data_IF_450232386905
#
_entry.id   IF_450232386905
#
_cell.length_a   1.000
_cell.length_b   1.000
_cell.length_c   1.000
_cell.angle_alpha   90.00
_cell.angle_beta   90.00
_cell.angle_gamma   90.00
#
_symmetry.space_group_name_H-M   'P 1'
#
loop_
_entity.id
_entity.type
_entity.pdbx_description
1 polymer ?
#
# COMPACT_ATOMS: atom_id res chain seq x y z
N UNK A 1 -36.39 5.27 21.46
CA UNK A 1 -35.00 5.53 21.12
C UNK A 1 -35.05 4.88 19.82
N UNK A 2 -34.18 5.23 18.97
CA UNK A 2 -35.07 5.44 17.39
C UNK A 2 -33.43 4.71 16.95
N UNK A 3 -33.52 2.57 16.97
CA UNK A 3 -33.67 2.23 16.35
C UNK A 3 -32.77 2.12 14.82
N UNK A 4 -32.23 2.78 14.07
CA UNK A 4 -31.75 2.75 13.19
C UNK A 4 -30.58 1.50 13.56
N UNK A 5 -30.87 0.49 12.89
CA UNK A 5 -30.37 -0.83 13.50
C UNK A 5 -28.49 -1.14 13.35
N UNK A 6 -28.49 -1.00 14.35
CA UNK A 6 -27.02 -0.92 14.18
C UNK A 6 -26.29 -2.30 13.14
N UNK A 7 -25.22 -2.21 12.78
CA UNK A 7 -24.68 -3.87 12.41
C UNK A 7 -24.76 -4.89 13.64
N UNK A 8 -25.22 -5.83 12.84
CA UNK A 8 -24.47 -6.62 14.19
C UNK A 8 -22.89 -6.71 14.62
N UNK A 9 -22.39 -6.37 15.64
CA UNK A 9 -21.67 -6.50 16.12
C UNK A 9 -20.31 -7.29 15.71
N UNK A 10 -20.03 -7.78 14.87
CA UNK A 10 -19.51 -9.03 14.05
C UNK A 10 -19.20 -8.43 12.80
N UNK A 11 -20.48 -7.87 12.36
CA UNK A 11 -20.14 -7.16 10.40
C UNK A 11 -19.45 -5.79 10.69
N UNK A 12 -19.72 -5.02 11.90
CA UNK A 12 -19.41 -3.85 12.08
C UNK A 12 -17.57 -3.79 12.89
N UNK A 13 -17.29 -5.03 13.43
CA UNK A 13 -15.71 -5.27 13.83
C UNK A 13 -14.79 -6.06 12.92
N UNK A 14 -15.43 -6.36 11.73
CA UNK A 14 -14.68 -7.39 10.73
C UNK A 14 -14.35 -6.65 9.72
N UNK A 15 -13.29 -6.23 9.37
CA UNK A 15 -12.72 -5.83 8.07
C UNK A 15 -12.56 -6.89 6.87
N UNK A 16 -13.44 -6.79 5.82
CA UNK A 16 -13.74 -7.74 4.71
C UNK A 16 -13.13 -7.45 3.31
N UNK A 17 -12.98 -8.16 2.65
CA UNK A 17 -12.28 -8.05 1.03
C UNK A 17 -13.08 -8.54 0.30
N UNK A 18 -13.04 -8.40 -1.06
CA UNK A 18 -13.42 -9.45 -1.70
C UNK A 18 -13.30 -9.16 -3.19
N UNK A 19 -13.29 -9.80 -4.35
CA UNK A 19 -13.04 -9.83 -5.82
C UNK A 19 -14.49 -8.55 -6.27
N UNK A 20 -14.05 -7.91 -6.75
CA UNK A 20 -15.10 -6.63 -7.40
C UNK A 20 -15.81 -7.37 -8.80
N UNK A 21 -16.56 -7.84 -8.08
CA UNK A 21 -17.88 -8.74 -8.76
C UNK A 21 -19.10 -7.95 -8.51
N UNK A 22 -20.12 -7.87 -9.61
CA UNK A 22 -21.42 -7.22 -9.51
C UNK A 22 -22.63 -7.58 -8.44
N UNK A 23 -22.39 -8.93 -8.08
CA UNK A 23 -23.02 -9.38 -7.08
C UNK A 23 -22.43 -9.14 -5.73
N UNK A 24 -21.43 -8.90 -5.38
CA UNK A 24 -20.55 -8.08 -4.42
C UNK A 24 -20.87 -6.92 -4.00
N UNK A 25 -21.15 -6.01 -5.17
CA UNK A 25 -21.53 -4.55 -5.04
C UNK A 25 -22.64 -4.52 -4.84
N UNK A 26 -23.64 -5.54 -5.40
CA UNK A 26 -25.44 -5.52 -4.71
C UNK A 26 -25.34 -5.34 -3.25
N UNK A 27 -24.79 -6.96 -2.79
CA UNK A 27 -24.35 -7.22 -1.41
C UNK A 27 -24.24 -6.19 -0.44
N UNK A 28 -22.94 -5.46 -1.21
CA UNK A 28 -22.60 -3.99 -0.31
C UNK A 28 -23.60 -3.31 -0.14
N UNK A 29 -24.42 -2.53 -1.41
CA UNK A 29 -25.37 -1.66 -1.59
C UNK A 29 -26.58 -2.28 -0.25
N UNK A 30 -26.85 -3.35 -0.31
CA UNK A 30 -27.96 -3.76 0.15
C UNK A 30 -27.66 -3.72 1.56
N UNK A 31 -26.11 -4.15 2.17
CA UNK A 31 -25.78 -3.88 3.79
C UNK A 31 -26.01 -2.18 4.12
N UNK A 32 -25.32 -1.39 2.63
CA UNK A 32 -25.29 0.24 3.55
C UNK A 32 -26.44 0.76 3.22
N UNK A 33 -28.04 0.45 2.44
CA UNK A 33 -29.35 0.63 2.62
C UNK A 33 -29.63 -0.14 4.13
N UNK A 34 -29.58 -1.17 4.22
CA UNK A 34 -29.70 -1.30 5.81
C UNK A 34 -29.69 -0.92 6.86
N UNK A 35 -28.10 -0.94 6.76
CA UNK A 35 -27.13 -0.50 8.13
C UNK A 35 -26.37 1.04 7.98
N UNK A 36 -26.45 1.48 9.09
CA UNK A 36 -25.79 2.95 9.11
C UNK A 36 -24.10 2.29 9.06
N UNK A 37 -23.18 3.04 8.16
CA UNK A 37 -22.12 2.74 8.43
C UNK A 37 -21.39 2.98 9.74
N UNK A 38 -20.15 1.85 10.00
CA UNK A 38 -19.43 1.87 11.42
C UNK A 38 -18.86 3.21 11.84
N UNK A 39 -19.07 3.03 12.82
CA UNK A 39 -18.44 5.02 13.70
C UNK A 39 -17.16 4.36 14.25
N UNK A 40 -15.86 4.51 12.67
CA UNK A 40 -14.67 4.32 13.49
C UNK A 40 -13.72 4.96 11.92
N UNK A 41 -12.81 5.41 12.32
CA UNK A 41 -11.78 6.09 11.83
C UNK A 41 -10.68 5.01 10.60
N UNK A 42 -10.53 6.14 9.55
CA UNK A 42 -10.06 4.74 8.42
C UNK A 42 -10.83 4.57 7.15
N UNK A 43 -10.60 4.06 5.84
CA UNK A 43 -11.08 3.79 4.63
C UNK A 43 -12.27 3.16 5.26
N UNK A 44 -13.59 3.28 5.14
CA UNK A 44 -14.96 2.42 5.29
C UNK A 44 -14.73 1.84 3.83
N UNK A 45 -15.81 2.31 3.02
CA UNK A 45 -15.92 1.33 1.50
C UNK A 45 -14.68 2.02 0.36
N UNK A 46 -14.25 0.92 -0.27
CA UNK A 46 -13.34 0.76 -1.11
C UNK A 46 -13.70 -0.06 -2.23
N UNK A 47 -14.17 0.83 -3.73
CA UNK A 47 -13.97 -0.20 -4.66
C UNK A 47 -13.22 0.29 -5.71
N UNK A 48 -12.05 -0.61 -6.08
CA UNK A 48 -11.34 -0.09 -7.28
C UNK A 48 -10.90 -1.43 -8.07
N UNK A 49 -9.66 -0.63 -9.29
CA UNK A 49 -10.18 -2.74 -10.22
C UNK A 49 -8.24 -2.26 -9.84
N UNK A 50 -7.45 -1.49 -9.60
CA UNK A 50 -5.91 -1.41 -9.72
C UNK A 50 -5.55 -2.05 -8.39
N UNK A 51 -6.12 -2.35 -7.25
CA UNK A 51 -5.41 -2.54 -5.93
C UNK A 51 -5.28 -3.40 -5.59
N UNK A 52 -4.46 -4.42 -5.34
CA UNK A 52 -3.75 -5.81 -4.76
C UNK A 52 -4.46 -5.48 -3.65
N UNK A 53 -4.58 -6.89 -3.02
CA UNK A 53 -5.22 -7.35 -1.83
C UNK A 53 -4.34 -7.06 -0.33
N UNK A 54 -2.97 -7.09 -0.39
CA UNK A 54 -2.37 -6.38 0.19
C UNK A 54 -1.88 -4.95 0.67
N UNK A 55 -2.50 -4.06 -0.23
CA UNK A 55 -3.05 -2.87 -0.06
C UNK A 55 -4.35 -2.30 0.37
N UNK A 56 -5.06 -3.27 0.85
CA UNK A 56 -6.22 -3.29 1.23
C UNK A 56 -6.36 -3.29 2.67
N UNK A 57 -4.90 -4.45 2.76
CA UNK A 57 -5.15 -4.96 4.09
C UNK A 57 -3.95 -3.85 4.72
N UNK A 58 -3.47 -3.28 4.33
CA UNK A 58 -2.41 -2.27 4.79
C UNK A 58 -2.70 -1.14 5.03
N UNK A 59 -4.07 -0.78 4.30
CA UNK A 59 -5.27 0.98 4.43
C UNK A 59 -6.34 0.79 5.23
N UNK A 60 -6.52 -0.20 6.07
CA UNK A 60 -7.08 -1.09 7.27
C UNK A 60 -8.38 -1.11 6.63
N UNK A 61 -9.13 -1.37 5.22
CA UNK A 61 -10.27 -0.81 4.83
C UNK A 61 -11.30 -1.63 5.41
N UNK A 62 -12.55 -1.13 5.89
CA UNK A 62 -13.50 -1.85 6.11
C UNK A 62 -14.40 -3.14 5.15
N UNK A 63 -14.64 -2.37 4.14
CA UNK A 63 -15.31 -2.96 2.68
C UNK A 63 -14.74 -2.98 1.89
N UNK A 64 -13.76 -3.81 0.88
CA UNK A 64 -12.65 -3.41 -0.14
C UNK A 64 -13.21 -4.28 -0.98
N UNK A 65 -13.54 -3.80 -1.98
CA UNK A 65 -13.85 -4.56 -3.10
C UNK A 65 -12.86 -4.10 -4.68
N UNK A 66 -12.29 -5.07 -4.78
CA UNK A 66 -11.14 -5.12 -6.10
C UNK A 66 -10.98 -6.48 -7.13
N UNK A 67 -10.40 -5.92 -8.28
CA UNK A 67 -10.29 -6.79 -9.24
C UNK A 67 -9.03 -7.55 -8.84
N UNK A 68 -7.97 -7.48 -8.22
CA UNK A 68 -6.80 -8.24 -7.97
C UNK A 68 -7.30 -8.68 -6.60
N UNK A 69 -7.99 -8.85 -6.21
CA UNK A 69 -8.54 -9.78 -4.96
C UNK A 69 -8.89 -11.47 -5.27
N UNK A 70 -8.36 -12.49 -5.19
CA UNK A 70 -8.21 -13.68 -5.65
C UNK A 70 -9.73 -14.09 -5.42
N UNK A 71 -10.10 -13.66 -4.08
CA UNK A 71 -11.48 -14.72 -3.33
C UNK A 71 -12.57 -13.77 -4.10
N UNK A 72 -13.50 -14.49 -4.81
CA UNK A 72 -14.69 -14.46 -5.16
C UNK A 72 -15.80 -14.16 -3.74
N UNK A 73 -15.41 -14.45 -2.71
CA UNK A 73 -16.20 -14.82 -1.22
C UNK A 73 -15.45 -13.72 -0.54
N UNK A 74 -16.35 -13.42 0.42
CA UNK A 74 -16.01 -11.97 1.41
C UNK A 74 -14.50 -13.01 2.52
N UNK A 75 -13.61 -12.57 2.40
CA UNK A 75 -12.79 -12.72 3.49
C UNK A 75 -12.46 -12.13 4.19
N UNK A 76 -12.46 -12.09 5.65
CA UNK A 76 -12.24 -11.48 6.64
C UNK A 76 -10.95 -11.33 6.71
N UNK A 77 -10.02 -10.27 6.34
CA UNK A 77 -8.94 -9.50 6.98
C UNK A 77 -8.53 -9.67 8.68
N UNK A 78 -9.35 -9.09 9.39
CA UNK A 78 -9.38 -8.69 10.60
C UNK A 78 -7.70 -8.79 11.28
N UNK A 79 -7.53 -10.57 11.19
CA UNK A 79 -6.53 -11.10 11.61
C UNK A 79 -4.74 -10.58 11.47
N UNK A 80 -5.06 -10.15 10.02
CA UNK A 80 -3.71 -9.39 9.13
C UNK A 80 -3.67 -8.13 9.66
N UNK A 81 -4.76 -7.11 9.53
CA UNK A 81 -4.38 -5.94 10.08
C UNK A 81 -3.73 -6.16 11.46
N UNK A 82 -2.43 -5.93 11.56
CA UNK A 82 -1.69 -5.35 12.32
C UNK A 82 -1.70 -3.76 12.18
N UNK A 83 -2.48 -3.01 13.74
CA UNK A 83 -2.78 -2.02 14.33
C UNK A 83 -1.39 -0.89 13.65
N UNK A 84 -1.13 -0.36 12.61
CA UNK A 84 -0.04 0.76 12.72
C UNK A 84 -0.56 1.97 12.94
N UNK A 85 -0.16 1.49 14.20
CA UNK A 85 0.19 3.15 15.27
C UNK A 85 1.39 4.01 15.27
N UNK A 86 1.35 4.67 13.68
CA UNK A 86 2.28 5.46 13.47
C UNK A 86 1.58 6.98 13.79
N UNK A 87 1.90 7.13 15.31
CA UNK A 87 1.76 8.43 15.93
C UNK A 87 2.40 9.28 14.59
N UNK A 88 1.42 10.58 14.61
CA UNK A 88 2.02 11.76 13.59
C UNK A 88 2.77 12.93 14.83
N UNK A 89 4.24 13.14 14.40
CA UNK A 89 5.15 13.54 15.21
C UNK A 89 6.37 13.89 14.39
N UNK A 90 6.40 14.75 13.34
CA UNK A 90 7.44 15.30 12.78
C UNK A 90 7.63 15.23 11.40
N UNK A 91 7.24 16.72 10.49
CA UNK A 91 7.65 17.31 9.40
C UNK A 91 8.89 16.96 9.10
N UNK A 92 9.14 15.88 8.60
CA UNK A 92 10.97 16.30 7.59
C UNK A 92 10.70 15.68 6.13
N UNK A 93 10.59 16.17 5.45
CA UNK A 93 10.50 16.14 4.03
C UNK A 93 12.21 15.15 3.68
N UNK A 94 11.88 14.11 3.26
CA UNK A 94 12.96 13.34 2.73
C UNK A 94 12.38 12.14 1.41
N UNK A 95 13.24 12.76 0.41
CA UNK A 95 13.16 11.95 -1.20
C UNK A 95 13.00 10.77 -0.90
N UNK A 96 12.02 10.17 -2.22
CA UNK A 96 12.68 8.87 -2.59
C UNK A 96 13.96 8.28 -3.15
N UNK A 97 14.22 7.44 -2.42
CA UNK A 97 15.41 6.49 -2.58
C UNK A 97 15.24 5.42 -2.74
N UNK A 98 15.50 5.09 -4.61
CA UNK A 98 15.37 3.44 -4.82
C UNK A 98 16.30 3.21 -4.64
N UNK A 99 16.72 2.11 -3.69
CA UNK A 99 18.09 1.06 -4.19
C UNK A 99 18.81 1.19 -2.61
N UNK A 100 18.73 -0.09 -2.11
CA UNK A 100 20.11 -0.85 -1.49
C UNK A 100 19.87 -1.92 -1.36
N UNK A 101 20.68 -2.80 -2.02
CA UNK A 101 20.74 -4.32 -1.79
C UNK A 101 22.12 -4.60 -0.48
N UNK A 102 21.88 -4.90 0.52
CA UNK A 102 22.69 -5.42 1.37
C UNK A 102 24.30 -5.69 1.12
N UNK A 103 25.13 -4.34 1.81
CA UNK A 103 26.42 -4.92 1.63
C UNK A 103 26.58 -5.32 3.53
N UNK A 104 26.94 -6.39 3.55
CA UNK A 104 27.71 -6.55 4.99
C UNK A 104 29.68 -6.48 4.58
N UNK A 105 29.92 -6.27 5.38
CA UNK A 105 31.25 -5.34 5.69
C UNK A 105 32.44 -6.06 6.05
N UNK A 106 33.47 -5.38 5.32
CA UNK A 106 34.73 -5.26 6.56
C UNK A 106 36.06 -3.97 5.32
N UNK A 107 36.35 -2.97 6.35
CA UNK A 107 37.19 -2.62 6.56
C UNK A 107 38.61 -1.82 5.50
N UNK A 108 38.66 -1.03 5.12
CA UNK A 108 39.61 -0.24 5.46
C UNK A 108 40.08 0.86 4.53
N UNK A 109 39.70 2.51 4.82
CA UNK A 109 41.07 3.36 4.58
C UNK A 109 40.48 4.42 3.11
N UNK A 110 39.40 5.51 3.58
CA UNK A 110 39.81 6.70 2.96
C UNK A 110 40.19 7.19 1.88
N UNK A 111 39.14 7.35 0.98
CA UNK A 111 39.56 8.40 0.09
C UNK A 111 38.05 8.78 -0.29
N UNK A 112 36.71 9.12 0.10
CA UNK A 112 36.16 10.19 -0.88
C UNK A 112 36.29 11.17 -0.12
N UNK A 113 36.38 11.95 -1.60
CA UNK A 113 36.46 13.58 -1.55
C UNK A 113 36.75 13.60 -2.77
N UNK A 114 37.56 13.59 -4.12
CA UNK A 114 38.19 13.60 -5.18
C UNK A 114 37.21 13.11 -7.18
N UNK A 115 36.29 13.11 -7.03
CA UNK A 115 36.02 12.60 -8.19
C UNK A 115 34.60 13.52 -8.46
N UNK A 116 34.38 14.89 -8.39
CA UNK A 116 33.22 15.37 -8.39
C UNK A 116 33.87 16.67 -9.69
N UNK A 117 34.64 16.68 -10.62
CA UNK A 117 35.44 17.29 -11.74
C UNK A 117 36.14 17.19 -12.82
N UNK A 118 35.89 16.81 -14.10
CA UNK A 118 36.90 16.30 -15.40
C UNK A 118 36.70 15.28 -15.78
N UNK A 119 35.46 15.34 -15.97
CA UNK A 119 35.46 14.59 -18.02
C UNK A 119 34.53 15.88 -18.99
N UNK A 120 35.22 16.67 -18.63
CA UNK A 120 35.27 17.13 -20.07
C UNK A 120 36.90 17.46 -20.85
N UNK A 121 37.21 16.44 -21.17
CA UNK A 121 37.93 17.16 -22.28
C UNK A 121 38.81 15.56 -22.35
N UNK A 122 38.13 14.63 -23.59
CA UNK A 122 39.12 13.35 -24.06
C UNK A 122 37.87 13.30 -25.82
N UNK A 123 38.19 14.30 -26.57
CA UNK A 123 37.88 14.27 -27.55
C UNK A 123 39.04 14.00 -28.23
N UNK A 124 39.37 13.52 -29.45
CA UNK A 124 40.42 13.05 -30.10
C UNK A 124 41.31 11.89 -29.77
N UNK A 125 41.84 10.73 -30.85
CA UNK A 125 43.19 10.20 -30.68
C UNK A 125 42.28 8.72 -30.62
N UNK A 126 42.01 8.22 -31.15
CA UNK A 126 41.26 6.70 -31.62
C UNK A 126 41.18 6.11 -33.25
N UNK A 127 41.75 6.76 -34.05
CA UNK A 127 42.47 6.23 -35.12
C UNK A 127 43.23 5.36 -35.07
N UNK A 128 43.20 3.99 -35.58
CA UNK A 128 44.17 2.90 -36.22
C UNK A 128 44.18 1.80 -35.77
N UNK A 129 44.69 0.63 -36.05
CA UNK A 129 44.56 -0.85 -36.16
C UNK A 129 44.08 -1.72 -35.50
N UNK A 130 44.05 -2.96 -35.80
CA UNK A 130 43.87 -3.50 -37.02
C UNK A 130 42.75 -4.07 -37.05
N UNK A 131 42.18 -4.81 -38.11
CA UNK A 131 42.46 -6.04 -39.56
C UNK A 131 41.60 -5.82 -40.11
#
# INVERSE_FOLDING_TARGET
MSASDQLNNDEQLNYKISKNLDERKQELASLLEQYSLPKREGSLVVVTEIKAEEALVKAQVWRGLSNLVNSDNWKVIGDLVTPTTSKTSALKTSSLSFGQVDEKPTKDKSLALAMFAAIVAGMMMLWGIVF
#
